data_IF_353083606088
#
_entry.id   IF_353083606088
#
_cell.length_a   1.000
_cell.length_b   1.000
_cell.length_c   1.000
_cell.angle_alpha   90.00
_cell.angle_beta   90.00
_cell.angle_gamma   90.00
#
_symmetry.space_group_name_H-M   'P 1'
#
loop_
_entity.id
_entity.type
_entity.pdbx_description
1 polymer ?
#
# COMPACT_ATOMS: atom_id res chain seq x y z
N UNK A 1 -15.92 -12.84 4.14
CA UNK A 1 -14.67 -12.90 4.88
C UNK A 1 -14.10 -13.64 5.05
N UNK A 2 -12.30 -13.16 5.20
CA UNK A 2 -11.34 -13.60 4.99
C UNK A 2 -10.77 -14.27 6.03
N UNK A 3 -10.67 -15.46 6.14
CA UNK A 3 -10.21 -16.29 7.32
C UNK A 3 -8.66 -16.24 7.24
N UNK A 4 -7.90 -15.27 6.36
CA UNK A 4 -6.52 -15.36 6.83
C UNK A 4 -5.60 -14.35 6.61
N UNK A 5 -4.82 -13.92 7.12
CA UNK A 5 -4.12 -12.87 7.48
C UNK A 5 -2.68 -12.85 7.32
N UNK A 6 -2.28 -12.52 5.87
CA UNK A 6 -0.70 -12.40 5.34
C UNK A 6 0.26 -10.86 6.09
N UNK A 7 1.45 -11.34 6.68
CA UNK A 7 2.15 -10.15 7.48
C UNK A 7 3.69 -10.50 6.69
N UNK A 8 3.81 -9.64 5.77
CA UNK A 8 5.36 -9.73 5.20
C UNK A 8 6.13 -8.54 6.39
N UNK A 9 6.58 -9.52 6.71
CA UNK A 9 8.53 -8.75 7.87
C UNK A 9 9.84 -8.56 6.75
N UNK A 10 10.10 -8.51 8.23
CA UNK A 10 12.28 -8.16 7.84
C UNK A 10 12.43 -9.73 7.52
N UNK A 11 12.11 -10.98 8.30
CA UNK A 11 12.15 -12.16 8.31
C UNK A 11 11.56 -13.11 8.34
N UNK A 12 10.49 -12.79 7.17
CA UNK A 12 9.93 -14.13 6.71
C UNK A 12 8.27 -13.35 6.11
N UNK A 13 7.33 -14.21 5.81
CA UNK A 13 6.29 -14.34 5.54
C UNK A 13 5.55 -15.17 6.39
N UNK A 14 4.70 -14.63 7.60
CA UNK A 14 3.88 -14.96 8.46
C UNK A 14 2.47 -14.67 8.00
N UNK A 15 2.07 -16.24 7.89
CA UNK A 15 0.33 -16.64 7.92
C UNK A 15 -0.38 -16.42 9.33
N UNK A 16 -1.58 -16.09 9.63
CA UNK A 16 -2.56 -16.24 10.41
C UNK A 16 -3.59 -16.72 10.06
N UNK A 17 -4.24 -18.26 10.17
CA UNK A 17 -5.63 -18.92 9.86
C UNK A 17 -6.61 -18.46 11.20
N UNK A 18 -7.80 -18.16 10.53
CA UNK A 18 -9.07 -17.98 11.96
C UNK A 18 -9.52 -19.66 11.57
N UNK A 19 -9.68 -20.34 12.80
CA UNK A 19 -10.53 -21.49 12.75
C UNK A 19 -11.38 -21.47 14.28
N UNK A 20 -12.04 -22.60 14.55
CA UNK A 20 -12.72 -22.18 15.59
C UNK A 20 -12.41 -21.79 16.97
N UNK A 21 -10.97 -21.92 17.15
CA UNK A 21 -10.74 -21.71 18.40
C UNK A 21 -10.03 -20.15 18.41
N UNK A 22 -10.45 -19.46 17.55
CA UNK A 22 -10.03 -18.31 16.97
C UNK A 22 -8.37 -18.03 15.88
N UNK A 23 -7.94 -17.22 16.15
CA UNK A 23 -6.80 -16.89 14.87
C UNK A 23 -5.64 -17.55 15.56
N UNK A 24 -4.86 -18.49 14.24
CA UNK A 24 -3.48 -19.59 14.90
C UNK A 24 -2.63 -19.26 13.96
N UNK A 25 -1.37 -18.81 14.16
CA UNK A 25 -0.30 -18.84 13.51
C UNK A 25 -0.27 -19.84 12.51
N UNK A 26 0.54 -20.21 11.18
CA UNK A 26 0.65 -20.97 10.29
C UNK A 26 2.51 -21.18 10.35
N UNK A 27 2.59 -22.15 10.10
CA UNK A 27 4.53 -21.92 9.62
C UNK A 27 5.07 -21.17 9.05
N UNK A 28 5.89 -19.78 8.56
CA UNK A 28 6.00 -18.97 8.22
C UNK A 28 7.38 -19.70 7.10
N UNK A 29 6.48 -19.14 5.90
CA UNK A 29 7.72 -18.83 4.60
C UNK A 29 8.79 -18.00 4.69
N UNK A 30 9.86 -17.89 3.59
CA UNK A 30 10.94 -17.29 3.24
C UNK A 30 11.79 -17.11 4.55
N UNK A 31 11.93 -17.98 6.04
CA UNK A 31 12.05 -17.72 7.37
C UNK A 31 13.90 -16.91 7.50
N UNK A 32 13.78 -15.89 7.54
CA UNK A 32 15.04 -15.33 8.11
C UNK A 32 15.29 -14.21 6.51
N UNK A 33 14.56 -14.14 5.82
CA UNK A 33 14.74 -13.23 4.64
C UNK A 33 13.33 -12.33 4.80
N UNK A 34 14.04 -10.53 4.37
CA UNK A 34 12.89 -9.60 4.32
C UNK A 34 11.69 -10.07 3.17
N UNK A 35 10.72 -9.80 3.71
CA UNK A 35 9.74 -9.83 2.62
C UNK A 35 9.23 -8.62 2.19
N UNK A 36 8.94 -7.98 1.56
CA UNK A 36 8.87 -6.48 0.94
C UNK A 36 6.82 -6.34 0.90
N UNK A 37 6.46 -7.30 0.07
CA UNK A 37 5.49 -7.12 -0.17
C UNK A 37 4.91 -8.86 -0.36
N UNK A 38 3.28 -9.11 -0.16
CA UNK A 38 2.41 -10.11 -0.86
C UNK A 38 1.31 -9.57 -1.43
N UNK A 39 1.36 -10.00 -2.20
CA UNK A 39 -0.38 -10.09 -2.93
C UNK A 39 -1.00 -11.41 -2.97
N UNK A 40 -2.61 -11.12 -2.42
CA UNK A 40 -3.47 -12.53 -3.00
C UNK A 40 -4.33 -12.27 -3.91
N UNK A 41 -3.90 -13.11 -5.08
CA UNK A 41 -4.89 -12.65 -6.32
C UNK A 41 -6.19 -12.88 -6.49
N UNK A 42 -7.55 -12.27 -6.17
CA UNK A 42 -8.30 -12.10 -5.67
C UNK A 42 -9.33 -13.42 -6.99
N UNK A 43 -8.68 -13.21 -8.25
CA UNK A 43 -9.28 -14.16 -9.30
C UNK A 43 -8.79 -15.63 -9.33
N UNK A 44 -7.80 -16.02 -8.80
CA UNK A 44 -7.36 -17.67 -8.77
C UNK A 44 -6.93 -17.60 -7.60
N UNK A 45 -6.88 -16.72 -6.29
CA UNK A 45 -5.87 -17.26 -4.86
C UNK A 45 -4.98 -17.60 -5.28
N UNK A 46 -3.86 -17.25 -6.04
CA UNK A 46 -2.44 -17.34 -5.98
C UNK A 46 -2.14 -16.10 -5.22
N UNK A 47 -0.96 -16.40 -4.38
CA UNK A 47 0.02 -15.61 -3.60
C UNK A 47 1.10 -15.61 -4.15
N UNK A 48 1.61 -14.01 -4.18
CA UNK A 48 2.85 -13.96 -4.45
C UNK A 48 3.57 -12.97 -3.33
N UNK A 49 4.85 -13.46 -3.43
CA UNK A 49 5.48 -12.98 -1.96
C UNK A 49 6.70 -12.30 -2.56
N UNK A 50 7.11 -10.85 -2.99
CA UNK A 50 8.56 -10.14 -2.96
C UNK A 50 9.19 -9.91 -1.87
N UNK A 51 10.65 -10.35 -2.45
CA UNK A 51 11.69 -10.57 -1.09
C UNK A 51 12.42 -9.46 -1.59
N UNK A 52 13.38 -8.58 -0.24
CA UNK A 52 14.24 -7.53 -1.03
C UNK A 52 15.67 -8.03 0.06
N UNK A 53 16.44 -8.46 -1.57
CA UNK A 53 17.96 -9.61 -0.25
C UNK A 53 18.69 -8.93 -0.46
N UNK A 54 18.91 -7.04 -0.36
CA UNK A 54 20.06 -6.58 -0.53
C UNK A 54 21.00 -6.70 -1.70
N UNK A 55 21.89 -6.87 -1.65
CA UNK A 55 22.65 -7.58 -2.91
C UNK A 55 22.67 -8.74 -3.70
N UNK A 56 22.03 -9.14 -3.05
CA UNK A 56 21.06 -10.50 -3.62
C UNK A 56 19.91 -10.08 -4.44
N UNK A 57 19.78 -8.98 -4.42
CA UNK A 57 18.31 -8.13 -5.22
C UNK A 57 17.34 -8.58 -4.91
N UNK A 58 16.29 -8.37 -5.73
CA UNK A 58 14.59 -8.46 -6.09
C UNK A 58 14.48 -9.85 -5.99
N UNK A 59 13.78 -10.97 -5.43
CA UNK A 59 13.23 -11.94 -5.84
C UNK A 59 11.73 -11.77 -5.68
N UNK A 60 11.02 -12.69 -6.60
CA UNK A 60 9.81 -13.06 -6.63
C UNK A 60 9.09 -14.69 -6.78
N UNK A 61 8.07 -14.79 -5.83
CA UNK A 61 7.85 -16.37 -5.61
C UNK A 61 6.51 -15.86 -5.64
N UNK A 62 5.36 -17.23 -6.21
CA UNK A 62 4.33 -17.62 -6.50
C UNK A 62 3.84 -18.70 -5.66
N UNK A 63 3.41 -19.17 -4.98
CA UNK A 63 2.17 -20.48 -4.15
C UNK A 63 0.58 -20.28 -4.60
N UNK A 64 1.04 -21.44 -5.47
CA UNK A 64 -0.96 -21.72 -6.52
C UNK A 64 -1.54 -23.17 -4.62
N UNK A 65 -0.83 -23.22 -3.67
CA UNK A 65 -1.74 -23.75 -3.15
C UNK A 65 -2.08 -23.19 -1.92
N UNK A 66 -1.95 -22.17 -1.23
CA UNK A 66 -2.49 -21.54 -0.12
C UNK A 66 -1.24 -21.27 0.74
N UNK A 67 -0.12 -20.86 -0.33
CA UNK A 67 1.14 -20.90 1.02
C UNK A 67 1.76 -21.74 1.10
N UNK A 68 1.58 -22.85 1.02
CA UNK A 68 2.29 -24.69 1.14
C UNK A 68 4.05 -24.57 0.38
N UNK A 69 3.41 -24.55 -1.11
CA UNK A 69 4.67 -24.33 -1.86
C UNK A 69 4.73 -23.40 -2.03
N UNK A 70 6.10 -22.93 -2.97
CA UNK A 70 6.82 -21.53 -3.46
C UNK A 70 7.47 -21.92 -4.49
N UNK A 71 6.99 -21.45 -5.71
CA UNK A 71 7.58 -21.51 -7.08
C UNK A 71 8.43 -19.80 -7.16
N UNK A 72 9.99 -20.11 -7.28
CA UNK A 72 10.21 -18.49 -7.98
C UNK A 72 10.18 -18.39 -9.17
N UNK A 73 10.03 -17.29 -9.66
CA UNK A 73 9.60 -16.50 -10.57
C UNK A 73 10.59 -15.60 -11.09
N UNK A 74 10.27 -15.08 -12.35
CA UNK A 74 11.39 -13.65 -12.31
C UNK A 74 10.76 -12.74 -11.70
N UNK A 75 12.02 -11.72 -11.39
CA UNK A 75 11.74 -10.39 -10.60
C UNK A 75 11.36 -9.51 -11.89
N UNK A 76 10.79 -7.80 -11.55
CA UNK A 76 11.11 -7.25 -12.62
C UNK A 76 12.09 -7.03 -13.05
N UNK A 77 13.25 -6.42 -13.83
CA UNK A 77 14.50 -5.65 -13.94
C UNK A 77 14.47 -4.80 -15.15
N UNK A 78 14.92 -3.76 -15.19
CA UNK A 78 14.71 -3.13 -16.37
C UNK A 78 15.92 -3.50 -17.59
N UNK A 79 15.31 -3.14 -18.50
CA UNK A 79 15.59 -3.57 -19.62
C UNK A 79 17.30 -2.67 -19.76
N UNK A 80 18.23 -4.04 -20.63
CA UNK A 80 19.64 -3.76 -20.71
C UNK A 80 19.65 -2.45 -21.87
N UNK A 81 20.65 -1.40 -21.70
CA UNK A 81 20.91 -0.41 -22.17
C UNK A 81 21.80 -0.55 -23.59
N UNK A 82 21.51 -0.85 -24.22
CA UNK A 82 22.55 -1.33 -25.60
C UNK A 82 23.79 -0.24 -25.73
N UNK A 83 24.75 0.18 -26.12
CA UNK A 83 25.76 1.13 -26.36
C UNK A 83 25.50 2.11 -25.13
N UNK A 84 25.20 2.11 -23.94
CA UNK A 84 25.22 3.20 -22.69
C UNK A 84 26.08 3.03 -21.87
N UNK A 85 27.16 3.89 -21.80
CA UNK A 85 28.34 3.88 -20.68
C UNK A 85 27.60 3.66 -19.35
N UNK A 86 26.69 4.15 -19.18
CA UNK A 86 25.88 3.68 -17.85
C UNK A 86 25.11 2.60 -17.91
N UNK A 87 25.51 1.75 -16.25
CA UNK A 87 24.47 0.62 -16.23
C UNK A 87 22.87 0.75 -15.95
N UNK A 88 22.40 0.38 -16.28
CA UNK A 88 21.06 0.33 -16.11
C UNK A 88 20.95 0.17 -14.80
N UNK A 89 19.70 0.76 -14.10
CA UNK A 89 19.59 0.88 -12.28
C UNK A 89 18.63 -0.35 -12.25
N UNK A 90 19.49 -0.74 -10.99
CA UNK A 90 18.69 -2.12 -10.35
C UNK A 90 17.61 -1.77 -9.71
N UNK A 91 16.76 -3.07 -9.26
CA UNK A 91 15.65 -3.01 -8.65
C UNK A 91 16.03 -3.24 -7.00
N UNK A 92 15.65 -2.14 -6.64
CA UNK A 92 15.84 -2.45 -4.81
C UNK A 92 14.85 -2.58 -3.96
N UNK A 93 13.66 -2.77 -4.44
CA UNK A 93 12.40 -3.16 -3.81
C UNK A 93 11.23 -3.44 -4.63
N UNK A 94 10.28 -4.07 -4.92
CA UNK A 94 8.94 -3.81 -5.41
C UNK A 94 8.32 -3.53 -3.99
N UNK A 95 7.29 -2.24 -4.17
CA UNK A 95 6.85 -1.35 -3.07
C UNK A 95 5.10 -1.51 -3.22
N UNK A 96 4.47 -2.18 -4.58
CA UNK A 96 3.44 -1.94 -4.81
C UNK A 96 3.40 -2.91 -5.85
N UNK A 97 2.57 -4.27 -4.98
CA UNK A 97 1.32 -5.02 -6.26
C UNK A 97 0.33 -5.08 -6.27
N UNK A 98 -0.22 -5.01 -7.65
CA UNK A 98 -1.60 -5.15 -8.17
C UNK A 98 -2.31 -6.25 -8.90
N UNK A 99 -3.11 -7.16 -8.69
CA UNK A 99 -3.71 -7.69 -9.21
C UNK A 99 -4.39 -6.78 -10.65
N UNK A 100 -4.84 -7.43 -11.51
CA UNK A 100 -5.57 -6.65 -12.88
C UNK A 100 -7.11 -6.59 -12.71
N UNK A 101 -7.98 -6.82 -13.00
CA UNK A 101 -9.28 -6.62 -13.40
C UNK A 101 -9.59 -8.08 -13.90
N UNK A 102 -11.19 -8.27 -12.88
CA UNK A 102 -11.44 -9.94 -13.44
C UNK A 102 -11.42 -10.36 -15.00
N UNK A 103 -11.92 -9.15 -15.96
CA UNK A 103 -11.15 -9.95 -16.92
C UNK A 103 -9.93 -9.84 -17.57
N UNK A 104 -8.62 -9.17 -16.92
CA UNK A 104 -7.77 -9.77 -17.26
C UNK A 104 -6.64 -10.70 -16.69
N UNK A 105 -7.10 -12.05 -16.79
CA UNK A 105 -6.55 -12.89 -15.66
C UNK A 105 -4.80 -13.37 -16.10
N UNK A 106 -4.16 -13.36 -15.08
CA UNK A 106 -3.03 -13.37 -15.24
C UNK A 106 -2.14 -12.15 -15.21
N UNK A 107 -2.88 -11.25 -14.97
CA UNK A 107 -2.00 -9.46 -15.30
C UNK A 107 -2.01 -9.33 -13.71
N UNK A 108 -0.77 -8.63 -13.67
CA UNK A 108 -0.28 -8.48 -12.31
C UNK A 108 0.72 -7.27 -12.51
N UNK A 109 0.47 -6.01 -11.77
CA UNK A 109 1.22 -4.61 -11.93
C UNK A 109 1.96 -4.73 -10.81
N UNK A 110 3.96 -4.00 -10.82
CA UNK A 110 4.08 -3.82 -9.97
C UNK A 110 4.93 -2.50 -9.73
N UNK A 111 4.68 -2.21 -8.88
CA UNK A 111 5.51 -0.40 -8.09
C UNK A 111 6.95 -1.02 -7.95
N UNK A 112 7.69 0.04 -8.20
CA UNK A 112 9.47 -0.81 -8.18
C UNK A 112 10.18 1.04 -7.21
N UNK A 113 10.84 0.78 -6.51
CA UNK A 113 11.90 1.36 -6.43
C UNK A 113 13.10 1.12 -7.08
N UNK A 114 14.02 2.11 -8.14
CA UNK A 114 13.62 3.24 -8.41
C UNK A 114 12.35 3.34 -9.19
N UNK A 115 11.57 4.61 -9.03
CA UNK A 115 10.84 5.14 -9.59
C UNK A 115 10.28 4.22 -11.27
N UNK A 116 9.69 2.71 -11.06
CA UNK A 116 8.90 2.52 -12.11
C UNK A 116 7.99 1.53 -12.01
N UNK A 117 7.26 1.52 -12.91
CA UNK A 117 6.18 0.65 -12.84
C UNK A 117 6.22 -0.46 -13.80
N UNK A 118 5.99 -2.15 -13.56
CA UNK A 118 6.03 -2.89 -14.47
C UNK A 118 4.81 -4.10 -14.46
N UNK A 119 4.38 -4.63 -15.98
CA UNK A 119 3.30 -5.61 -15.76
C UNK A 119 3.89 -6.63 -16.45
N UNK A 120 2.76 -7.39 -15.32
CA UNK A 120 3.29 -9.27 -15.97
C UNK A 120 2.29 -9.41 -16.73
N UNK A 121 1.84 -10.16 -17.76
CA UNK A 121 0.65 -10.88 -18.79
C UNK A 121 0.62 -12.29 -18.03
N UNK A 122 1.12 -13.40 -17.53
CA UNK A 122 1.77 -14.28 -17.70
C UNK A 122 1.96 -14.68 -16.02
N UNK A 123 1.10 -14.28 -14.97
CA UNK A 123 1.15 -14.40 -13.62
C UNK A 123 2.76 -14.51 -13.29
N UNK A 124 3.22 -13.43 -13.26
CA UNK A 124 4.30 -13.34 -13.01
C UNK A 124 5.87 -13.72 -13.38
N UNK A 125 5.92 -14.77 -14.42
CA UNK A 125 6.48 -15.48 -15.41
C UNK A 125 7.39 -14.44 -16.09
N UNK A 126 7.10 -13.16 -16.30
CA UNK A 126 7.75 -12.13 -17.43
C UNK A 126 6.94 -11.05 -16.89
N UNK A 127 8.18 -9.82 -17.41
CA UNK A 127 7.80 -8.43 -16.78
C UNK A 127 7.86 -7.40 -18.14
N UNK A 128 7.35 -6.34 -18.18
CA UNK A 128 7.24 -5.49 -19.37
C UNK A 128 7.59 -4.22 -18.50
N UNK A 129 8.35 -3.26 -18.57
CA UNK A 129 8.22 -1.80 -18.26
C UNK A 129 7.47 -1.29 -18.63
N UNK A 130 6.47 -0.31 -17.92
CA UNK A 130 5.47 0.36 -18.28
C UNK A 130 6.46 2.27 -18.85
N UNK A 131 6.95 1.17 -20.45
CA UNK A 131 7.92 3.13 -20.82
C UNK A 131 6.55 4.62 -20.94
N UNK A 132 5.44 4.38 -21.01
CA UNK A 132 4.40 4.74 -21.33
C UNK A 132 4.48 6.16 -19.86
N UNK A 133 4.70 5.44 -18.50
CA UNK A 133 5.04 6.75 -17.88
C UNK A 133 6.34 6.38 -17.41
N UNK A 134 7.33 5.75 -17.51
CA UNK A 134 8.50 5.91 -17.22
C UNK A 134 9.52 6.99 -17.95
N UNK A 135 9.10 7.01 -18.94
CA UNK A 135 9.59 8.12 -20.21
C UNK A 135 8.80 9.29 -19.79
N UNK A 136 7.99 9.77 -18.99
CA UNK A 136 7.35 10.96 -19.19
C UNK A 136 8.27 11.89 -18.77
N UNK A 137 8.43 13.35 -19.15
CA UNK A 137 9.42 14.35 -18.82
C UNK A 137 9.29 15.11 -17.44
N UNK A 138 7.71 14.86 -16.78
CA UNK A 138 7.57 14.92 -15.69
C UNK A 138 8.13 14.03 -14.04
N UNK A 139 8.74 12.90 -15.03
CA UNK A 139 9.32 12.15 -13.64
C UNK A 139 10.95 12.82 -13.52
N UNK A 140 11.32 13.85 -13.81
CA UNK A 140 12.60 13.79 -13.68
C UNK A 140 12.76 15.12 -12.10
N UNK A 141 11.06 15.77 -12.01
CA UNK A 141 10.62 16.30 -11.03
C UNK A 141 10.22 15.24 -10.32
N UNK A 142 10.47 14.20 -9.80
CA UNK A 142 10.41 12.78 -8.95
C UNK A 142 11.58 13.42 -8.00
N UNK A 143 11.32 12.92 -6.71
CA UNK A 143 12.16 13.19 -5.88
C UNK A 143 11.93 12.01 -4.40
N UNK A 144 13.40 11.71 -3.93
CA UNK A 144 12.69 10.92 -2.64
C UNK A 144 11.94 11.40 -1.57
N UNK A 145 11.22 10.44 -1.10
CA UNK A 145 9.75 10.60 -0.14
C UNK A 145 10.28 9.79 1.14
N UNK A 146 9.05 8.59 1.19
CA UNK A 146 9.27 7.61 1.70
C UNK A 146 10.83 6.64 1.80
N UNK A 147 11.30 6.24 0.60
CA UNK A 147 12.59 6.01 0.31
C UNK A 147 13.63 7.08 -0.64
N UNK A 148 14.58 6.79 -0.27
CA UNK A 148 15.71 7.53 -0.74
C UNK A 148 15.51 7.98 -2.38
N UNK A 149 14.83 7.52 -3.20
CA UNK A 149 14.60 7.53 -4.50
C UNK A 149 12.79 7.52 -4.02
N UNK A 150 11.77 7.96 -5.32
CA UNK A 150 10.57 8.02 -5.80
C UNK A 150 10.52 6.34 -5.94
N UNK A 151 8.96 6.34 -5.41
CA UNK A 151 8.36 4.94 -5.90
C UNK A 151 6.69 5.08 -5.96
N UNK A 152 6.44 4.30 -7.25
CA UNK A 152 4.94 3.82 -6.63
C UNK A 152 4.56 2.88 -5.48
N UNK A 153 3.68 3.52 -4.64
CA UNK A 153 3.36 2.33 -3.65
C UNK A 153 1.61 2.02 -3.82
N UNK A 154 0.68 2.63 -4.27
CA UNK A 154 -0.01 2.54 -4.02
C UNK A 154 -0.50 2.07 -6.16
N UNK A 155 -0.89 1.10 -6.73
CA UNK A 155 -1.90 0.61 -7.92
C UNK A 155 -3.12 0.22 -7.69
N UNK A 156 -4.14 1.10 -8.40
CA UNK A 156 -5.15 0.72 -8.19
C UNK A 156 -5.85 0.88 -9.53
N UNK A 157 -6.54 -0.65 -9.27
CA UNK A 157 -7.64 -0.81 -10.66
C UNK A 157 -8.81 -0.55 -10.67
N UNK A 158 -9.59 0.31 -11.47
CA UNK A 158 -11.57 0.61 -11.63
C UNK A 158 -12.26 -1.12 -11.79
N UNK A 159 -12.42 -1.10 -10.79
CA UNK A 159 -13.71 -2.73 -10.70
C UNK A 159 -14.95 -2.26 -11.54
N UNK A 160 -14.64 -1.06 -12.43
CA UNK A 160 -15.85 -1.39 -13.63
C UNK A 160 -15.06 -1.22 -15.04
N UNK A 161 -13.91 -0.95 -14.55
CA UNK A 161 -13.30 -1.05 -16.37
C UNK A 161 -11.90 -0.92 -15.56
N UNK A 162 -11.24 -2.33 -16.61
CA UNK A 162 -10.30 -2.77 -15.69
C UNK A 162 -8.48 -1.54 -16.77
N UNK A 163 -9.06 -1.35 -17.72
CA UNK A 163 -8.49 0.14 -18.14
C UNK A 163 -7.53 1.13 -17.64
N UNK A 164 -8.87 1.12 -17.05
CA UNK A 164 -8.51 2.19 -15.80
C UNK A 164 -8.02 1.99 -14.39
N UNK A 165 -5.96 2.51 -14.45
CA UNK A 165 -5.15 2.18 -13.83
C UNK A 165 -4.74 3.83 -12.74
N UNK A 166 -4.46 3.54 -11.50
CA UNK A 166 -4.59 4.99 -10.60
C UNK A 166 -3.33 4.56 -10.13
N UNK A 167 -2.24 5.33 -10.40
CA UNK A 167 -0.41 5.15 -9.64
C UNK A 167 -0.72 5.91 -8.69
N UNK A 168 -0.29 6.33 -7.19
CA UNK A 168 0.35 6.96 -6.25
C UNK A 168 1.85 6.80 -5.88
N UNK A 169 2.86 7.64 -6.30
CA UNK A 169 4.15 7.86 -6.37
C UNK A 169 4.50 8.79 -5.11
N UNK A 170 5.63 8.57 -4.38
CA UNK A 170 5.87 8.77 -2.80
C UNK A 170 6.72 10.41 -4.10
N UNK A 171 6.23 11.18 -3.47
CA UNK A 171 7.00 12.92 -4.03
C UNK A 171 7.43 12.37 -5.89
N UNK A 172 5.73 12.28 -6.34
CA UNK A 172 5.91 12.08 -7.91
C UNK A 172 4.22 12.14 -7.85
N UNK A 173 3.54 12.42 -6.79
CA UNK A 173 2.10 12.56 -7.37
C UNK A 173 1.08 11.70 -7.47
N UNK A 174 0.27 11.81 -8.36
CA UNK A 174 -0.85 11.12 -8.61
C UNK A 174 -1.05 10.53 -9.90
N UNK A 175 -1.34 9.27 -10.90
CA UNK A 175 -1.10 9.36 -12.04
C UNK A 175 -2.10 8.18 -12.28
N UNK A 176 -2.82 8.42 -13.48
CA UNK A 176 -4.13 7.76 -14.52
C UNK A 176 -3.86 7.74 -15.44
N UNK A 177 -4.55 6.34 -15.68
CA UNK A 177 -4.20 5.74 -17.08
C UNK A 177 -5.83 5.07 -17.39
N UNK A 178 -6.69 5.23 -18.17
CA UNK A 178 -7.72 5.30 -18.98
C UNK A 178 -7.56 4.30 -20.28
N UNK A 179 -6.58 3.62 -20.65
CA UNK A 179 -6.31 2.83 -21.39
C UNK A 179 -4.92 1.60 -21.36
N UNK A 180 -5.04 0.81 -19.92
CA UNK A 180 -4.40 -0.10 -19.53
C UNK A 180 -2.85 -0.07 -19.63
N UNK A 181 -2.22 1.82 -19.24
CA UNK A 181 -0.85 1.88 -19.02
C UNK A 181 -0.31 2.10 -20.12
N UNK A 182 -1.09 2.22 -21.52
CA UNK A 182 -0.65 3.01 -22.80
C UNK A 182 -0.19 4.45 -22.73
N UNK A 183 -1.14 5.02 -22.06
CA UNK A 183 -0.60 6.24 -21.67
C UNK A 183 -0.75 7.04 -20.21
N UNK A 184 -0.39 8.33 -20.03
CA UNK A 184 -0.92 8.71 -18.12
C UNK A 184 -0.80 9.95 -18.56
N UNK A 185 -1.67 10.81 -17.89
CA UNK A 185 -2.05 12.09 -17.03
C UNK A 185 -1.86 12.53 -15.80
N UNK A 186 -1.38 13.02 -15.06
CA UNK A 186 -0.89 13.94 -14.28
C UNK A 186 -2.11 14.20 -13.38
N UNK A 187 -2.95 13.49 -12.41
CA UNK A 187 -4.04 13.63 -11.69
C UNK A 187 -3.54 14.34 -10.40
N UNK A 188 -4.77 13.78 -8.86
CA UNK A 188 -4.19 14.69 -7.92
C UNK A 188 -4.41 16.47 -7.46
N UNK A 189 -5.29 16.55 -8.33
CA UNK A 189 -5.33 18.44 -8.12
C UNK A 189 -5.78 18.44 -6.63
N UNK A 190 -5.24 19.72 -5.94
CA UNK A 190 -6.24 19.93 -4.34
C UNK A 190 -5.16 19.45 -3.56
N UNK A 191 -4.43 18.23 -3.49
CA UNK A 191 -3.51 18.18 -2.55
C UNK A 191 -2.26 19.18 -2.74
N UNK A 192 -1.89 19.40 -1.40
CA UNK A 192 -1.14 20.36 -0.92
C UNK A 192 0.48 19.53 -0.59
N UNK A 193 1.33 19.93 -0.98
CA UNK A 193 3.04 19.73 -0.25
C UNK A 193 3.30 21.09 0.47
N UNK A 194 3.15 21.23 1.42
CA UNK A 194 3.55 22.22 2.43
C UNK A 194 5.08 21.96 2.79
N UNK A 195 5.46 21.46 2.23
CA UNK A 195 7.49 20.93 2.67
C UNK A 195 7.94 21.64 1.15
N UNK A 196 6.71 21.95 0.06
CA UNK A 196 7.44 23.17 -0.99
C UNK A 196 7.23 23.94 -0.47
N UNK A 197 8.09 25.20 -1.54
CA UNK A 197 8.12 26.48 -1.70
C UNK A 197 6.51 26.92 -1.98
N UNK A 198 5.83 28.20 -1.35
CA UNK A 198 3.94 28.19 -1.80
C UNK A 198 4.18 28.36 -3.23
N UNK A 199 4.55 28.64 -3.80
CA UNK A 199 4.70 28.55 -5.71
C UNK A 199 4.39 27.20 -6.12
N UNK A 200 4.68 26.31 -5.63
CA UNK A 200 5.05 24.98 -5.53
C UNK A 200 3.92 23.93 -4.64
N UNK A 201 3.56 24.77 -3.57
CA UNK A 201 2.86 23.27 -2.92
C UNK A 201 1.46 22.76 -3.55
N UNK A 202 0.93 23.02 -4.56
CA UNK A 202 0.22 22.64 -5.11
C UNK A 202 0.24 22.18 -6.47
N UNK A 203 1.34 21.83 -6.88
CA UNK A 203 1.97 21.30 -7.76
C UNK A 203 1.59 20.04 -8.07
N UNK A 204 1.17 18.77 -8.37
CA UNK A 204 0.55 17.73 -8.75
C UNK A 204 1.65 16.94 -8.85
N UNK A 205 2.56 17.21 -9.80
CA UNK A 205 3.85 16.64 -9.69
C UNK A 205 4.88 15.90 -8.53
N UNK A 206 4.75 17.21 -7.65
CA UNK A 206 5.50 16.82 -6.64
C UNK A 206 4.91 16.59 -5.09
N UNK A 207 3.46 16.16 -5.30
CA UNK A 207 2.64 15.98 -4.21
C UNK A 207 3.23 14.26 -3.77
N UNK A 208 3.47 13.90 -2.44
CA UNK A 208 3.54 12.77 -1.43
C UNK A 208 2.56 12.09 -1.09
N UNK A 209 1.85 11.72 -1.60
CA UNK A 209 0.66 10.78 -0.80
C UNK A 209 1.43 9.35 -0.45
N UNK A 210 1.34 9.45 1.12
CA UNK A 210 1.88 8.11 1.74
C UNK A 210 1.30 6.74 1.18
N UNK A 211 -0.57 7.06 0.87
CA UNK A 211 -1.18 6.01 0.55
C UNK A 211 -2.91 6.08 0.45
N UNK A 212 -3.01 5.64 -1.12
CA UNK A 212 -4.29 5.59 -1.35
C UNK A 212 -5.31 4.86 -1.24
N UNK A 213 -6.50 4.68 -1.08
CA UNK A 213 -7.41 3.14 -0.75
C UNK A 213 -8.88 3.97 -1.19
N UNK A 214 -9.69 3.02 -2.05
CA UNK A 214 -10.66 3.30 -2.51
C UNK A 214 -12.19 2.55 -2.26
N UNK A 215 -13.20 3.00 -2.05
CA UNK A 215 -14.34 2.22 -1.63
C UNK A 215 -14.47 1.12 -2.99
N UNK A 216 -14.54 0.00 -3.25
CA UNK A 216 -15.28 -0.86 -4.41
C UNK A 216 -16.25 -0.49 -4.72
N UNK A 217 -17.10 -0.90 -3.96
CA UNK A 217 -18.32 -0.29 -4.48
C UNK A 217 -18.66 1.18 -5.19
N UNK A 218 -18.28 1.77 -4.72
CA UNK A 218 -17.95 3.32 -5.27
C UNK A 218 -16.36 3.68 -5.62
N UNK A 219 -15.58 3.41 -6.23
CA UNK A 219 -14.07 3.76 -6.65
C UNK A 219 -14.04 4.99 -7.04
N UNK A 220 -15.17 6.08 -7.11
CA UNK A 220 -15.12 7.56 -7.37
C UNK A 220 -14.44 7.83 -5.77
N UNK A 221 -15.14 7.34 -4.78
CA UNK A 221 -14.41 7.85 -3.60
C UNK A 221 -13.51 7.36 -2.91
N UNK A 222 -12.12 8.03 -3.35
CA UNK A 222 -11.03 7.62 -2.96
C UNK A 222 -10.13 9.08 -1.68
N UNK A 223 -9.61 7.94 -0.27
CA UNK A 223 -9.55 8.81 0.25
C UNK A 223 -7.58 8.42 0.38
N UNK A 224 -7.18 9.42 0.75
CA UNK A 224 -5.30 9.92 0.26
C UNK A 224 -4.88 9.79 2.25
N UNK A 225 -4.21 9.67 2.67
CA UNK A 225 -3.44 9.88 3.80
C UNK A 225 -1.79 10.69 2.66
N UNK A 226 -2.03 11.54 2.90
CA UNK A 226 -0.61 12.16 2.48
C UNK A 226 0.10 12.27 3.15
N UNK A 227 1.30 13.42 2.86
CA UNK A 227 2.59 13.75 4.07
C UNK A 227 1.98 15.05 4.62
N UNK A 228 0.95 15.70 4.59
CA UNK A 228 0.79 17.07 5.13
C UNK A 228 -1.14 16.84 5.45
N UNK A 229 -1.30 15.51 5.68
CA UNK A 229 -2.49 15.21 6.14
C UNK A 229 -3.57 14.07 5.50
N UNK A 230 -4.97 14.45 6.14
CA UNK A 230 -6.23 13.43 5.14
C UNK A 230 -6.81 14.12 4.04
N UNK A 231 -7.09 13.81 2.97
CA UNK A 231 -7.08 13.96 1.81
C UNK A 231 -8.49 13.16 1.15
N UNK A 232 -9.74 14.08 0.72
CA UNK A 232 -10.82 12.56 0.13
C UNK A 232 -10.96 13.14 -1.40
N UNK A 233 -11.02 12.07 -2.75
CA UNK A 233 -11.53 12.44 -3.70
C UNK A 233 -12.82 11.68 -3.73
N UNK A 234 -13.54 12.28 -4.63
CA UNK A 234 -15.20 12.07 -4.95
C UNK A 234 -15.41 11.88 -6.73
N UNK A 235 -14.26 11.85 -7.61
CA UNK A 235 -13.86 11.60 -8.82
C UNK A 235 -12.84 11.14 -9.62
N UNK A 236 -12.84 10.00 -8.16
CA UNK A 236 -11.25 8.65 -8.85
C UNK A 236 -10.06 9.38 -8.38
N UNK A 237 -9.84 10.46 -7.68
CA UNK A 237 -8.65 10.81 -7.79
C UNK A 237 -8.25 11.94 -8.76
N UNK A 238 -9.04 12.46 -9.53
CA UNK A 238 -9.12 13.64 -10.15
C UNK A 238 -8.29 14.78 -9.22
N UNK A 239 -9.32 15.20 -8.44
CA UNK A 239 -9.56 16.00 -7.52
C UNK A 239 -9.16 15.70 -6.22
N UNK A 240 -8.72 16.57 -4.99
CA UNK A 240 -8.71 15.75 -3.82
C UNK A 240 -9.28 16.97 -2.74
N UNK A 241 -9.57 16.80 -1.85
CA UNK A 241 -10.04 17.96 -0.74
C UNK A 241 -9.70 17.56 0.42
N UNK A 242 -8.79 18.78 1.00
CA UNK A 242 -8.07 18.59 2.51
C UNK A 242 -9.41 18.18 3.52
N UNK A 243 -8.82 17.40 4.36
CA UNK A 243 -9.66 17.39 5.84
C UNK A 243 -8.72 17.68 6.74
N UNK A 244 -9.52 18.55 7.53
CA UNK A 244 -8.20 19.49 8.47
C UNK A 244 -8.91 19.28 10.03
N UNK A 245 -9.93 18.92 10.24
CA UNK A 245 -10.82 18.39 11.61
C UNK A 245 -10.85 17.26 12.04
N UNK A 246 -9.43 16.45 12.31
CA UNK A 246 -9.14 15.22 12.64
C UNK A 246 -8.25 15.39 13.81
N UNK A 247 -8.90 14.62 14.99
CA UNK A 247 -8.36 14.46 16.29
C UNK A 247 -7.92 12.86 16.54
N UNK A 248 -6.58 12.89 17.29
CA UNK A 248 -5.46 13.43 17.50
C UNK A 248 -4.41 13.94 16.48
N UNK A 249 -4.63 13.61 15.30
CA UNK A 249 -3.41 14.12 14.24
C UNK A 249 -4.10 13.79 12.92
N UNK A 250 -3.73 14.46 11.56
CA UNK A 250 -3.72 14.43 10.59
C UNK A 250 -2.76 13.47 9.15
N UNK A 251 -1.69 13.98 10.27
CA UNK A 251 0.07 12.69 10.38
C UNK A 251 -0.50 11.74 10.48
N UNK A 252 0.13 10.57 9.15
CA UNK A 252 0.08 9.22 9.40
C UNK A 252 0.55 8.16 7.99
N UNK A 253 0.58 7.39 7.82
CA UNK A 253 0.73 6.88 6.91
C UNK A 253 0.10 5.54 5.98
N UNK A 254 -0.55 5.46 6.23
CA UNK A 254 -1.83 4.10 6.62
C UNK A 254 -3.45 4.40 6.20
N UNK A 255 -4.06 4.31 5.16
CA UNK A 255 -5.70 4.26 4.95
C UNK A 255 -6.26 3.00 4.81
N UNK A 256 -7.26 2.61 5.02
CA UNK A 256 -7.87 1.70 4.65
C UNK A 256 -9.59 2.24 4.47
N UNK A 257 -9.99 2.28 3.31
CA UNK A 257 -11.19 2.13 2.59
C UNK A 257 -12.06 1.09 3.14
N UNK A 258 -13.49 1.47 3.69
CA UNK A 258 -14.67 0.57 3.46
C UNK A 258 -14.84 -0.29 2.38
N UNK A 259 -14.82 -1.33 1.45
CA UNK A 259 -15.09 -2.14 0.78
C UNK A 259 -16.56 -1.79 -0.20
N UNK A 260 -17.26 -1.59 0.58
CA UNK A 260 -18.76 -1.29 0.64
C UNK A 260 -19.75 -0.12 0.81
N UNK A 261 -18.94 0.80 1.67
CA UNK A 261 -19.37 2.15 2.43
C UNK A 261 -18.04 3.37 2.01
N UNK A 262 -18.78 4.28 0.62
CA UNK A 262 -17.76 4.77 0.75
C UNK A 262 -17.62 6.07 1.42
N UNK A 263 -18.30 6.39 2.74
CA UNK A 263 -18.43 7.14 3.88
C UNK A 263 -17.48 6.97 5.45
N UNK A 264 -17.42 5.68 4.79
CA UNK A 264 -16.22 4.70 5.90
C UNK A 264 -15.25 4.83 5.41
N UNK A 265 -14.03 5.14 6.51
CA UNK A 265 -12.48 4.84 6.14
C UNK A 265 -12.08 4.86 7.64
N UNK A 266 -10.54 4.60 7.21
CA UNK A 266 -9.87 4.08 8.71
C UNK A 266 -8.12 4.61 8.73
N UNK A 267 -7.57 5.72 9.69
CA UNK A 267 -6.38 6.08 9.83
C UNK A 267 -5.82 5.56 10.76
N UNK A 268 -4.35 6.01 11.32
CA UNK A 268 -3.44 5.69 12.26
C UNK A 268 -2.61 6.68 12.06
N UNK A 269 -2.60 7.39 12.85
CA UNK A 269 -2.45 8.54 13.41
C UNK A 269 -0.94 8.62 13.74
N UNK A 270 0.15 9.74 13.71
CA UNK A 270 1.58 10.05 14.08
C UNK A 270 1.44 11.75 14.88
N UNK A 271 2.39 11.79 15.24
CA UNK A 271 2.79 12.78 15.83
C UNK A 271 3.35 13.72 14.16
N UNK A 272 4.02 13.15 13.47
CA UNK A 272 4.63 14.55 12.28
C UNK A 272 5.85 13.64 11.83
N UNK A 273 6.11 13.80 10.11
CA UNK A 273 7.47 12.89 9.76
C UNK A 273 8.88 13.20 10.65
N UNK A 274 8.98 14.18 11.36
CA UNK A 274 10.39 13.60 12.34
C UNK A 274 10.10 13.12 13.60
N UNK A 275 9.12 12.87 14.04
CA UNK A 275 8.80 12.30 15.17
C UNK A 275 7.69 11.48 15.13
N UNK A 276 7.93 10.06 14.57
CA UNK A 276 7.27 9.25 13.92
C UNK A 276 6.88 8.28 15.03
N UNK A 277 6.11 8.69 16.21
CA UNK A 277 5.73 7.85 17.71
C UNK A 277 3.93 8.19 17.15
N UNK A 278 3.16 7.03 18.11
CA UNK A 278 1.44 7.80 18.23
C UNK A 278 1.68 9.11 19.10
N UNK A 279 0.38 9.77 18.67
CA UNK A 279 0.43 11.45 19.38
C UNK A 279 -0.20 10.88 21.05
N UNK A 280 0.46 11.50 22.07
CA UNK A 280 0.54 11.19 23.36
C UNK A 280 1.18 10.04 23.74
N UNK A 281 2.00 8.97 23.03
CA UNK A 281 2.00 7.66 23.26
C UNK A 281 1.44 6.84 23.23
N UNK A 282 -0.01 7.26 22.29
CA UNK A 282 -1.60 6.04 22.54
C UNK A 282 -1.31 5.89 20.78
N UNK A 283 -1.28 4.11 21.04
CA UNK A 283 -1.74 3.53 19.47
C UNK A 283 -3.54 4.17 19.46
N UNK A 284 -3.66 4.51 18.60
CA UNK A 284 -5.25 4.28 18.27
C UNK A 284 -5.37 4.72 16.56
N UNK A 285 -6.61 3.92 16.48
CA UNK A 285 -6.90 4.37 14.64
C UNK A 285 -7.97 5.00 14.62
N UNK A 286 -7.87 6.33 13.96
CA UNK A 286 -9.28 7.01 14.04
C UNK A 286 -10.16 6.60 12.69
N UNK A 287 -11.27 6.80 12.75
CA UNK A 287 -12.32 6.18 12.07
C UNK A 287 -13.41 7.26 11.36
N UNK A 288 -13.39 7.43 10.33
CA UNK A 288 -14.89 8.13 9.62
C UNK A 288 -15.65 7.32 9.24
N UNK A 289 -17.04 7.70 9.56
CA UNK A 289 -18.75 7.49 8.83
C UNK A 289 -19.18 8.04 7.67
N UNK A 290 -18.99 9.47 7.67
CA UNK A 290 -19.62 10.45 7.45
C UNK A 290 -19.07 10.90 6.18
N UNK A 291 -18.04 10.31 5.92
CA UNK A 291 -17.20 11.10 4.87
C UNK A 291 -16.09 11.90 5.04
N UNK A 292 -16.15 11.62 6.30
CA UNK A 292 -14.77 12.80 7.00
C UNK A 292 -15.38 14.16 7.55
N UNK A 293 -16.72 14.20 7.85
CA UNK A 293 -17.24 15.16 8.50
C UNK A 293 -16.77 15.03 10.06
N UNK A 294 -16.90 13.81 10.49
CA UNK A 294 -16.15 13.73 11.93
C UNK A 294 -15.58 11.98 12.01
N UNK A 295 -14.82 11.87 12.89
CA UNK A 295 -13.52 10.62 13.18
C UNK A 295 -14.39 10.93 15.16
N UNK A 296 -14.10 9.25 15.18
CA UNK A 296 -14.21 8.59 16.01
C UNK A 296 -12.46 8.03 16.66
N UNK A 297 -12.18 8.43 17.67
CA UNK A 297 -10.97 7.49 18.00
C UNK A 297 -10.98 6.40 18.79
N UNK A 298 -10.37 5.37 18.25
CA UNK A 298 -10.34 3.96 18.54
C UNK A 298 -9.07 3.68 19.47
N UNK A 299 -9.21 3.05 20.40
CA UNK A 299 -8.19 2.44 21.12
C UNK A 299 -8.21 0.89 21.77
N UNK A 300 -9.74 0.76 22.41
CA UNK A 300 -9.77 -0.75 22.68
C UNK A 300 -8.76 -1.78 22.43
N UNK A 301 -8.06 -2.37 23.51
CA UNK A 301 -7.22 -3.32 23.02
C UNK A 301 -5.90 -3.01 22.62
N UNK A 302 -5.59 -1.65 22.26
CA UNK A 302 -4.07 -1.00 21.82
C UNK A 302 -3.70 -0.73 23.35
N UNK A 303 -1.85 -1.19 22.90
CA UNK A 303 -1.16 -0.44 23.71
C UNK A 303 -1.16 1.11 24.05
N UNK A 304 -0.96 1.21 25.50
CA UNK A 304 -1.14 2.46 25.96
C UNK A 304 -0.06 2.50 27.29
N UNK A 305 1.13 2.93 27.68
CA UNK A 305 2.17 3.69 26.07
C UNK A 305 2.46 2.99 25.08
N UNK A 306 2.23 3.11 23.97
CA UNK A 306 3.02 3.01 22.63
C UNK A 306 3.80 3.89 21.81
N UNK A 307 5.03 3.01 21.88
CA UNK A 307 5.88 3.82 20.34
C UNK A 307 5.88 2.90 18.96
N UNK A 308 4.77 2.47 18.38
CA UNK A 308 4.75 1.58 17.23
C UNK A 308 4.31 2.66 16.44
N UNK A 309 4.84 2.39 15.47
CA UNK A 309 4.45 3.23 13.92
C UNK A 309 3.97 2.50 12.83
N UNK A 310 2.67 2.42 12.47
CA UNK A 310 1.97 1.94 11.05
C UNK A 310 2.59 2.02 10.21
N UNK A 311 2.87 1.74 9.14
CA UNK A 311 3.79 1.81 7.65
C UNK A 311 2.66 1.63 6.70
N UNK A 312 2.16 2.49 5.64
CA UNK A 312 1.79 2.55 4.21
C UNK A 312 0.44 0.93 3.98
N UNK A 313 1.52 0.11 4.36
CA UNK A 313 0.56 -1.24 3.75
C UNK A 313 0.39 -2.27 4.74
N UNK A 314 0.82 -1.30 5.87
CA UNK A 314 0.84 -2.33 7.84
C UNK A 314 -0.78 -1.75 8.28
N UNK A 315 -1.98 -1.45 7.24
CA UNK A 315 -3.21 -1.56 7.98
C UNK A 315 -3.82 -1.92 6.89
N UNK A 316 -4.93 -2.98 6.82
CA UNK A 316 -5.59 -3.41 5.82
C UNK A 316 -7.49 -4.12 6.19
N UNK A 317 -8.16 -4.14 5.62
CA UNK A 317 -9.10 -4.33 5.94
C UNK A 317 -9.82 -5.05 5.16
N UNK A 318 -10.77 -6.13 5.39
CA UNK A 318 -11.51 -7.60 4.29
C UNK A 318 -12.81 -7.08 3.64
N UNK A 319 -12.98 -8.05 2.63
CA UNK A 319 -13.86 -7.74 1.62
C UNK A 319 -15.12 -7.12 2.64
N UNK A 320 -15.44 -7.65 3.98
CA UNK A 320 -17.11 -7.30 4.63
C UNK A 320 -16.73 -6.12 5.29
N UNK A 321 -15.61 -5.38 5.47
CA UNK A 321 -15.27 -4.32 6.23
C UNK A 321 -15.48 -4.26 7.86
N UNK A 322 -15.69 -5.57 8.20
CA UNK A 322 -16.18 -5.90 9.51
C UNK A 322 -14.00 -6.22 10.25
N UNK A 323 -13.31 -7.01 9.58
CA UNK A 323 -11.98 -6.84 10.19
C UNK A 323 -11.44 -6.42 9.41
N UNK A 324 -10.67 -5.76 10.35
CA UNK A 324 -8.92 -5.16 10.39
C UNK A 324 -7.80 -5.65 10.76
N UNK A 325 -6.48 -6.04 9.59
CA UNK A 325 -5.44 -6.40 10.57
C UNK A 325 -4.65 -4.61 10.67
N UNK A 326 -3.79 -4.77 11.45
CA UNK A 326 -2.77 -3.65 11.80
C UNK A 326 -1.74 -4.57 12.01
N UNK A 327 -0.14 -3.82 11.68
CA UNK A 327 0.97 -4.39 12.13
C UNK A 327 2.05 -2.91 12.02
N UNK A 328 2.88 -3.44 12.93
CA UNK A 328 4.04 -2.35 13.34
C UNK A 328 5.24 -2.10 13.05
N UNK A 329 6.34 -1.29 12.82
CA UNK A 329 7.58 -1.31 12.85
C UNK A 329 8.46 -1.97 13.77
N UNK A 330 7.60 -2.44 14.95
CA UNK A 330 8.64 -2.76 16.03
C UNK A 330 7.76 -4.15 16.29
N UNK A 331 7.40 -4.85 15.38
CA UNK A 331 6.57 -6.23 14.98
C UNK A 331 5.47 -7.07 15.83
N UNK A 332 4.64 -5.77 16.00
CA UNK A 332 3.46 -5.89 17.06
C UNK A 332 2.37 -6.02 15.90
N UNK A 333 1.25 -6.83 15.94
CA UNK A 333 0.50 -7.46 15.22
C UNK A 333 -1.15 -7.30 16.15
N UNK A 334 -1.93 -6.25 15.43
CA UNK A 334 -3.24 -6.73 16.20
C UNK A 334 -4.16 -6.88 14.83
N UNK A 335 -5.52 -7.29 15.21
CA UNK A 335 -6.55 -8.45 14.15
C UNK A 335 -7.85 -6.98 15.58
N UNK A 336 -9.23 -6.64 14.30
CA UNK A 336 -10.35 -6.14 14.87
C UNK A 336 -10.83 -7.16 14.14
N UNK A 337 -12.09 -7.97 14.73
CA UNK A 337 -13.11 -8.11 14.07
C UNK A 337 -14.76 -7.60 14.61
N UNK A 338 -14.34 -6.08 14.67
CA UNK A 338 -15.71 -5.32 14.87
C UNK A 338 -15.26 -3.89 14.31
N UNK A 339 -14.96 -3.93 13.15
CA UNK A 339 -14.62 -2.46 12.43
C UNK A 339 -13.42 -1.36 13.11
N UNK A 340 -12.74 -1.98 13.70
CA UNK A 340 -11.55 -1.56 14.68
C UNK A 340 -12.21 -0.77 15.98
N UNK A 341 -13.44 -1.07 16.60
CA UNK A 341 -14.03 -1.01 17.78
C UNK A 341 -13.30 -1.69 18.60
N UNK A 342 -12.57 -2.72 19.12
CA UNK A 342 -12.01 -3.51 19.53
C UNK A 342 -10.87 -4.72 18.84
N UNK A 343 -9.74 -3.97 19.09
CA UNK A 343 -8.35 -4.53 18.53
C UNK A 343 -7.83 -6.15 19.65
N UNK A 344 -7.35 -7.46 19.14
CA UNK A 344 -6.62 -7.79 20.10
C UNK A 344 -5.60 -8.69 19.14
N UNK A 345 -4.35 -8.64 20.45
CA UNK A 345 -3.32 -8.67 19.51
C UNK A 345 -2.78 -10.23 19.66
N UNK A 346 -2.59 -10.40 18.10
CA UNK A 346 -2.19 -11.54 18.05
C UNK A 346 -0.63 -11.78 18.09
N UNK A 347 -0.12 -11.13 18.02
CA UNK A 347 1.80 -11.33 18.44
C UNK A 347 2.24 -10.08 18.68
N UNK A 348 3.20 -9.94 19.49
CA UNK A 348 3.82 -8.99 20.06
C UNK A 348 5.61 -8.87 19.64
N UNK A 349 5.98 -10.37 18.87
CA UNK A 349 7.12 -10.78 18.88
C UNK A 349 7.31 -10.62 17.31
N UNK A 350 6.87 -10.52 16.46
CA UNK A 350 7.34 -10.64 15.36
C UNK A 350 8.13 -9.41 14.90
N UNK A 351 8.96 -9.76 13.27
CA UNK A 351 10.00 -9.01 12.82
C UNK A 351 9.30 -7.70 12.44
N UNK A 352 10.01 -6.70 12.36
CA UNK A 352 9.47 -5.24 11.93
C UNK A 352 8.60 -5.15 10.62
N UNK A 353 7.26 -5.71 10.75
CA UNK A 353 6.31 -6.03 9.81
C UNK A 353 6.40 -4.38 8.64
N UNK A 354 6.25 -5.20 7.12
CA UNK A 354 6.14 -4.32 6.17
C UNK A 354 4.84 -3.84 5.71
N UNK A 355 3.82 -4.65 6.19
CA UNK A 355 2.76 -5.21 5.42
C UNK A 355 1.77 -6.10 5.70
N UNK A 356 0.33 -6.09 5.88
CA UNK A 356 -0.52 -6.80 6.10
C UNK A 356 -1.17 -7.36 5.26
N UNK A 357 -1.77 -8.45 4.81
CA UNK A 357 -2.86 -8.24 4.00
C UNK A 357 -3.78 -9.41 4.22
N UNK A 358 -5.37 -9.36 4.20
CA UNK A 358 -6.14 -10.22 3.63
C UNK A 358 -6.25 -11.14 2.57
N UNK A 359 -6.19 -12.09 2.86
CA UNK A 359 -6.21 -13.20 1.64
C UNK A 359 -7.54 -14.02 0.91
#
# INVERSE_FOLDING_TARGET
MSDVVHVATRKGLFSYRRGGQGWAARAPAFLGEPVSQVLTDPRDGAIYAALRLGHFGVKLHRSDDGGETWTALAAPAFPAQEGADEKAPSVDTIWAMAAGGADQPGLIWAGIAPSALFVSRDRGESWTLVSSLYDLPERKGWFGGGTELPAPHSIRIDPRDSRKVTVAISCGGVWKSDDAGESWRLAGQGLRAAFMPPDQAYNPNVQDPHLIAACRANPDVVWCQHHNGIFKSEDGGETFAEITEVSPSTFGFAVAAHPADPATAWFVPAVKDELRVPVDNKLVVTRTRDGGRTFETLSEGLPNPSWDLIYRHALDVDATGERLAMGSTTGNLWLSESGGERWTQLSAHLPPIAQVAFG
#
